data_IF_112897525151
#
_entry.id   IF_112897525151
#
_cell.length_a   1.000
_cell.length_b   1.000
_cell.length_c   1.000
_cell.angle_alpha   90.00
_cell.angle_beta   90.00
_cell.angle_gamma   90.00
#
_symmetry.space_group_name_H-M   'P 1'
#
loop_
_entity.id
_entity.type
_entity.pdbx_description
1 polymer ?
#
# COMPACT_ATOMS: atom_id res chain seq x y z
N UNK A 1 -8.30 -19.60 -20.97
CA UNK A 1 -8.05 -18.15 -21.05
C UNK A 1 -8.95 -17.26 -20.71
N UNK A 2 -8.25 -15.79 -20.09
CA UNK A 2 -9.40 -14.54 -19.89
C UNK A 2 -10.03 -13.66 -20.65
N UNK A 3 -11.19 -13.86 -20.47
CA UNK A 3 -12.03 -12.77 -21.50
C UNK A 3 -11.31 -11.62 -21.37
N UNK A 4 -11.53 -10.79 -22.18
CA UNK A 4 -11.57 -9.60 -22.41
C UNK A 4 -12.18 -8.64 -21.27
N UNK A 5 -13.31 -9.23 -21.37
CA UNK A 5 -14.00 -8.58 -20.16
C UNK A 5 -13.68 -8.93 -18.34
N UNK A 6 -13.33 -10.32 -18.65
CA UNK A 6 -12.30 -10.14 -17.11
C UNK A 6 -11.09 -9.66 -17.02
N UNK A 7 -10.72 -9.28 -17.97
CA UNK A 7 -9.70 -8.58 -18.70
C UNK A 7 -9.62 -7.28 -17.79
N UNK A 8 -11.01 -6.55 -18.41
CA UNK A 8 -11.28 -4.93 -17.97
C UNK A 8 -11.69 -5.07 -16.24
N UNK A 9 -12.40 -5.82 -16.36
CA UNK A 9 -12.62 -6.25 -14.74
C UNK A 9 -11.88 -5.94 -13.59
N UNK A 10 -10.62 -6.95 -14.00
CA UNK A 10 -9.46 -6.39 -13.24
C UNK A 10 -9.02 -5.33 -12.99
N UNK A 11 -8.54 -4.90 -14.00
CA UNK A 11 -8.28 -3.42 -14.38
C UNK A 11 -9.23 -2.42 -13.88
N UNK A 12 -9.94 -2.24 -13.77
CA UNK A 12 -11.01 -1.68 -12.79
C UNK A 12 -10.76 -1.77 -11.33
N UNK A 13 -10.42 -3.31 -11.08
CA UNK A 13 -10.40 -3.75 -9.42
C UNK A 13 -9.35 -2.94 -8.80
N UNK A 14 -8.38 -3.37 -9.96
CA UNK A 14 -6.83 -2.47 -9.61
C UNK A 14 -6.82 -1.08 -9.41
N UNK A 15 -7.26 -0.36 -10.55
CA UNK A 15 -7.72 0.85 -10.09
C UNK A 15 -8.58 1.46 -8.43
N UNK A 16 -9.98 0.67 -8.56
CA UNK A 16 -10.80 1.06 -6.86
C UNK A 16 -9.77 0.42 -5.34
N UNK A 17 -8.98 -0.59 -5.81
CA UNK A 17 -7.75 -0.76 -4.81
C UNK A 17 -7.06 0.01 -4.49
N UNK A 18 -6.10 0.80 -5.85
CA UNK A 18 -5.64 2.03 -5.39
C UNK A 18 -6.30 3.17 -4.71
N UNK A 19 -7.53 3.30 -5.10
CA UNK A 19 -8.08 4.46 -4.72
C UNK A 19 -8.77 4.71 -2.89
N UNK A 20 -9.25 3.27 -2.58
CA UNK A 20 -9.23 2.98 -1.70
C UNK A 20 -7.91 3.26 -0.78
N UNK A 21 -7.09 2.52 -1.14
CA UNK A 21 -5.79 2.57 -0.03
C UNK A 21 -4.79 4.18 -0.13
N UNK A 22 -5.61 4.76 -1.26
CA UNK A 22 -5.28 6.32 -0.90
C UNK A 22 -6.00 6.77 -0.39
N UNK A 23 -7.31 6.61 0.03
CA UNK A 23 -8.36 7.07 1.08
C UNK A 23 -7.53 6.90 2.38
N UNK A 24 -7.38 5.61 2.33
CA UNK A 24 -6.76 5.03 3.94
C UNK A 24 -5.45 5.88 4.20
N UNK A 25 -4.69 5.96 3.23
CA UNK A 25 -3.86 6.88 3.75
C UNK A 25 -3.62 7.91 4.44
N UNK A 26 -4.54 9.14 3.12
CA UNK A 26 -4.93 10.28 3.66
C UNK A 26 -5.55 10.68 4.78
N UNK A 27 -6.72 9.29 5.57
CA UNK A 27 -6.80 9.41 6.28
C UNK A 27 -6.08 9.23 7.91
N UNK A 28 -5.11 8.38 7.21
CA UNK A 28 -3.87 7.99 8.12
C UNK A 28 -3.83 9.43 8.65
N UNK A 29 -2.84 10.66 7.46
CA UNK A 29 -1.87 11.57 7.62
C UNK A 29 -3.03 12.71 8.63
N UNK A 30 -4.14 12.47 8.27
CA UNK A 30 -5.35 13.55 8.79
C UNK A 30 -5.18 13.32 10.77
N UNK A 31 -5.54 11.94 10.89
CA UNK A 31 -5.59 11.58 12.03
C UNK A 31 -4.36 11.90 12.91
N UNK A 32 -3.78 10.97 11.99
CA UNK A 32 -2.29 11.11 12.48
C UNK A 32 -1.52 12.86 12.97
N UNK A 33 -1.67 13.83 11.83
CA UNK A 33 -1.91 15.21 12.75
C UNK A 33 -2.83 15.79 13.63
N UNK A 34 -3.97 15.26 13.50
CA UNK A 34 -5.40 15.48 15.00
C UNK A 34 -4.40 15.06 16.24
N UNK A 35 -3.84 13.67 16.23
CA UNK A 35 -3.26 13.43 17.36
C UNK A 35 -2.37 14.19 17.92
N UNK A 36 -1.38 14.44 16.99
CA UNK A 36 -0.46 15.28 17.02
C UNK A 36 -0.28 16.64 17.46
N UNK A 37 -1.98 17.58 17.36
CA UNK A 37 -2.13 18.37 18.02
C UNK A 37 -2.32 18.65 19.24
N UNK A 38 -2.81 17.04 19.84
CA UNK A 38 -2.76 17.00 20.80
C UNK A 38 -1.32 17.08 21.98
N UNK A 39 -0.02 17.41 21.48
CA UNK A 39 1.11 16.89 22.06
C UNK A 39 1.64 18.75 21.94
N UNK A 40 1.54 18.84 23.43
CA UNK A 40 2.48 20.70 23.51
C UNK A 40 3.72 20.95 22.71
N UNK A 41 4.21 21.81 22.15
CA UNK A 41 5.08 22.46 21.65
C UNK A 41 6.34 22.51 22.39
N UNK A 42 5.98 22.55 23.90
CA UNK A 42 6.80 22.69 24.71
C UNK A 42 6.92 20.99 25.76
N UNK A 43 6.06 20.36 25.07
CA UNK A 43 5.96 18.70 25.72
C UNK A 43 7.86 18.31 25.77
N UNK A 44 7.94 17.26 26.95
CA UNK A 44 9.37 16.29 26.58
C UNK A 44 8.86 15.47 26.67
N UNK A 45 10.03 14.76 25.59
CA UNK A 45 9.79 13.32 24.99
C UNK A 45 8.62 11.91 25.85
N UNK A 46 9.67 12.21 27.35
CA UNK A 46 9.09 11.42 28.46
C UNK A 46 7.49 11.75 29.14
N UNK A 47 7.26 12.76 28.31
CA UNK A 47 5.51 12.80 28.45
C UNK A 47 4.43 12.63 27.40
N UNK A 48 5.22 12.49 25.87
CA UNK A 48 4.40 11.91 24.94
C UNK A 48 3.95 10.22 24.91
N UNK A 49 4.15 9.64 25.97
CA UNK A 49 4.26 8.50 25.89
C UNK A 49 2.57 7.81 25.52
N UNK A 50 1.79 8.63 25.94
CA UNK A 50 -0.09 8.26 25.97
C UNK A 50 0.02 8.42 24.32
N UNK A 51 0.36 9.38 23.94
CA UNK A 51 0.35 10.00 22.02
C UNK A 51 1.03 8.97 21.42
N UNK A 52 2.23 8.19 21.73
CA UNK A 52 3.09 7.10 21.03
C UNK A 52 1.79 6.03 21.22
N UNK A 53 1.06 5.20 22.11
CA UNK A 53 0.64 4.45 22.72
C UNK A 53 -0.78 4.52 21.33
N UNK A 54 -1.73 5.57 21.38
CA UNK A 54 -2.48 5.74 20.84
C UNK A 54 -2.16 6.32 18.97
N UNK A 55 -0.82 6.66 18.79
CA UNK A 55 -0.39 6.70 17.34
C UNK A 55 -0.12 4.97 16.97
N UNK A 56 0.26 4.36 17.26
CA UNK A 56 0.96 2.67 17.18
C UNK A 56 -0.74 2.40 16.91
N UNK A 57 -1.42 2.32 18.06
CA UNK A 57 -2.82 1.52 17.66
C UNK A 57 -3.48 2.07 16.67
N UNK A 58 -3.80 3.61 16.33
CA UNK A 58 -4.19 3.82 15.26
C UNK A 58 -3.53 3.15 13.37
N UNK A 59 -2.33 3.43 13.74
CA UNK A 59 -1.58 2.83 12.47
C UNK A 59 -1.66 1.52 12.17
N UNK A 60 -1.71 0.81 13.26
CA UNK A 60 -1.84 -0.63 13.44
C UNK A 60 -3.19 -1.02 12.77
N UNK A 61 -4.38 -0.45 13.10
CA UNK A 61 -5.76 -1.02 12.98
C UNK A 61 -5.48 -0.60 11.55
N UNK A 62 -5.40 1.11 10.65
CA UNK A 62 -5.31 1.34 9.47
C UNK A 62 -4.53 0.36 8.53
N UNK A 63 -3.50 -0.63 9.05
CA UNK A 63 -2.26 -0.87 8.41
C UNK A 63 -3.28 -2.45 8.24
N UNK A 64 -3.86 -2.92 8.85
CA UNK A 64 -4.68 -3.74 9.35
C UNK A 64 -5.65 -3.86 7.65
N UNK A 65 -6.34 -2.34 8.08
CA UNK A 65 -7.86 -2.48 7.18
C UNK A 65 -6.92 -2.27 6.11
N UNK A 66 -5.47 -1.80 5.34
CA UNK A 66 -5.13 -2.06 4.10
C UNK A 66 -4.26 -3.22 3.43
N UNK A 67 -3.99 -4.07 4.40
CA UNK A 67 -3.65 -5.62 4.37
C UNK A 67 -4.94 -6.20 3.63
N UNK A 68 -5.97 -6.14 4.73
CA UNK A 68 -7.26 -7.18 4.31
C UNK A 68 -7.93 -6.57 2.90
N UNK A 69 -7.79 -5.44 2.92
CA UNK A 69 -8.15 -5.17 1.34
C UNK A 69 -7.15 -5.46 0.03
N UNK A 70 -5.80 -5.39 0.56
CA UNK A 70 -5.10 -5.98 -0.76
C UNK A 70 -5.29 -7.55 -0.54
N UNK A 71 -5.50 -8.37 0.51
CA UNK A 71 -6.01 -9.73 0.09
C UNK A 71 -7.40 -9.81 -0.40
N UNK A 72 -8.49 -9.32 -0.54
CA UNK A 72 -9.44 -9.13 -1.03
C UNK A 72 -9.34 -8.79 -2.31
N UNK A 73 -8.51 -7.64 -3.03
CA UNK A 73 -7.88 -7.23 -3.90
C UNK A 73 -7.02 -8.60 -4.64
N UNK A 74 -5.98 -9.01 -4.38
CA UNK A 74 -5.50 -10.58 -4.72
C UNK A 74 -6.11 -10.68 -5.10
N UNK A 75 -7.40 -11.92 -4.34
CA UNK A 75 -8.03 -13.02 -4.33
C UNK A 75 -8.60 -12.72 -5.77
N UNK A 76 -9.49 -11.76 -5.79
CA UNK A 76 -10.37 -11.22 -7.05
C UNK A 76 -9.77 -11.28 -8.30
N UNK A 77 -8.68 -10.03 -8.56
CA UNK A 77 -7.86 -10.47 -9.43
C UNK A 77 -7.41 -11.46 -10.15
N UNK A 78 -6.84 -12.31 -9.36
CA UNK A 78 -6.05 -13.87 -9.15
C UNK A 78 -7.48 -14.19 -10.02
N UNK A 79 -8.63 -14.57 -9.40
CA UNK A 79 -9.58 -14.95 -9.88
C UNK A 79 -9.85 -14.37 -11.11
N UNK A 80 -9.55 -13.58 -11.71
CA UNK A 80 -10.22 -13.24 -12.82
C UNK A 80 -9.19 -13.25 -14.25
N UNK A 81 -8.10 -13.12 -13.59
CA UNK A 81 -6.81 -13.62 -14.91
C UNK A 81 -6.97 -14.78 -14.58
N UNK A 82 -7.03 -15.83 -13.77
CA UNK A 82 -6.19 -16.71 -14.17
C UNK A 82 -7.26 -18.10 -13.95
N UNK A 83 -8.69 -17.69 -13.34
CA UNK A 83 -9.56 -18.73 -13.12
C UNK A 83 -9.74 -19.71 -12.18
N UNK A 84 -8.73 -19.37 -10.93
CA UNK A 84 -8.48 -19.99 -9.79
C UNK A 84 -8.32 -18.63 -8.58
N UNK A 85 -8.31 -18.54 -7.54
CA UNK A 85 -7.87 -17.69 -6.59
C UNK A 85 -6.81 -18.45 -5.34
N UNK A 86 -6.48 -17.65 -4.56
CA UNK A 86 -5.79 -18.28 -2.99
C UNK A 86 -6.69 -18.34 -1.83
N UNK A 87 -6.48 -19.41 -1.37
CA UNK A 87 -7.39 -19.41 0.24
C UNK A 87 -7.01 -18.54 1.27
N UNK A 88 -7.99 -17.84 1.90
CA UNK A 88 -7.88 -17.13 2.66
C UNK A 88 -6.84 -17.88 4.43
N UNK A 89 -5.48 -17.44 4.60
CA UNK A 89 -4.67 -17.98 5.19
C UNK A 89 -5.49 -18.09 7.01
N UNK A 90 -6.72 -17.59 7.22
CA UNK A 90 -7.25 -17.84 8.22
C UNK A 90 -8.45 -18.21 8.20
N UNK A 91 -9.11 -18.53 6.91
CA UNK A 91 -10.24 -19.19 6.57
C UNK A 91 -9.96 -19.84 5.56
N UNK A 92 -9.01 -21.24 5.31
CA UNK A 92 -8.91 -22.14 4.41
C UNK A 92 -10.06 -22.86 3.37
N UNK A 93 -11.20 -23.16 4.29
CA UNK A 93 -12.44 -23.87 4.09
C UNK A 93 -13.46 -22.89 3.80
N UNK A 94 -14.51 -23.01 2.61
CA UNK A 94 -14.42 -24.20 1.75
C UNK A 94 -13.41 -24.56 0.81
N UNK A 95 -13.05 -25.54 -0.47
CA UNK A 95 -11.91 -25.26 -1.06
C UNK A 95 -12.21 -24.51 -2.55
N UNK A 96 -13.33 -23.94 -2.32
CA UNK A 96 -13.81 -23.23 -3.82
C UNK A 96 -14.14 -21.67 -2.78
N UNK A 97 -14.87 -21.00 -4.03
CA UNK A 97 -15.86 -19.53 -3.77
C UNK A 97 -15.80 -19.14 -5.30
N UNK A 98 -17.22 -18.42 -5.17
CA UNK A 98 -17.46 -17.97 -6.51
C UNK A 98 -17.33 -16.18 -6.95
N UNK A 99 -16.98 -16.04 -8.05
CA UNK A 99 -17.01 -14.69 -8.42
C UNK A 99 -17.07 -13.32 -8.00
N UNK A 100 -18.61 -14.00 -7.67
CA UNK A 100 -19.91 -13.38 -6.71
C UNK A 100 -19.43 -12.66 -5.63
N UNK A 101 -19.05 -14.06 -4.79
CA UNK A 101 -18.51 -13.67 -3.15
C UNK A 101 -16.82 -12.76 -3.22
N UNK A 102 -16.38 -13.48 -4.24
CA UNK A 102 -15.38 -12.48 -4.09
C UNK A 102 -14.80 -10.58 -4.37
N UNK A 103 -16.48 -10.75 -5.53
CA UNK A 103 -16.34 -9.31 -5.53
C UNK A 103 -17.02 -8.58 -4.25
N UNK A 104 -17.76 -9.65 -3.99
CA UNK A 104 -18.44 -8.94 -2.60
C UNK A 104 -17.73 -8.56 -1.29
N UNK A 105 -16.82 -9.47 -1.46
CA UNK A 105 -15.70 -9.40 -0.43
C UNK A 105 -15.00 -7.96 -0.62
N UNK A 106 -14.50 -7.99 -1.94
CA UNK A 106 -13.29 -6.68 -2.05
C UNK A 106 -14.31 -5.50 -2.35
N UNK A 107 -15.59 -5.17 -2.51
CA UNK A 107 -16.52 -3.94 -2.72
C UNK A 107 -17.02 -3.69 -1.02
N UNK A 108 -17.26 -4.98 0.07
CA UNK A 108 -17.09 -4.28 1.08
C UNK A 108 -15.96 -3.38 2.13
N UNK A 109 -15.07 -3.83 1.48
CA UNK A 109 -13.47 -3.22 2.09
C UNK A 109 -13.09 -1.59 1.23
N UNK A 110 -14.03 -1.87 -0.18
CA UNK A 110 -13.50 -0.66 -0.78
C UNK A 110 -14.64 0.67 -0.31
N UNK A 111 -15.90 0.25 0.42
CA UNK A 111 -16.86 0.86 0.62
C UNK A 111 -16.41 1.46 2.38
N UNK A 112 -16.35 0.80 2.75
CA UNK A 112 -15.94 1.07 4.17
C UNK A 112 -14.93 1.84 4.18
N UNK A 113 -14.04 2.38 3.22
CA UNK A 113 -13.11 3.18 3.70
C UNK A 113 -13.44 4.63 3.56
N UNK A 114 -14.51 5.18 3.49
CA UNK A 114 -15.69 6.49 3.82
C UNK A 114 -15.55 6.48 5.19
N UNK A 115 -15.64 5.30 5.96
CA UNK A 115 -16.60 5.97 7.25
C UNK A 115 -15.38 5.66 8.25
N UNK A 116 -14.47 6.88 8.69
CA UNK A 116 -12.84 6.32 9.20
C UNK A 116 -13.51 6.69 11.10
N UNK A 117 -15.10 6.50 11.29
CA UNK A 117 -15.37 6.30 12.65
C UNK A 117 -14.78 4.63 13.37
N UNK A 118 -14.30 5.36 14.74
CA UNK A 118 -13.43 4.39 15.15
C UNK A 118 -14.89 3.44 16.14
N UNK A 119 -15.92 2.55 15.63
CA UNK A 119 -16.11 2.06 16.51
C UNK A 119 -15.66 0.51 16.59
N UNK A 120 -15.41 -0.15 17.59
CA UNK A 120 -15.09 -1.48 17.65
C UNK A 120 -16.06 -2.76 16.94
N UNK A 121 -15.35 -3.18 16.03
CA UNK A 121 -16.76 -4.31 15.65
C UNK A 121 -16.72 -5.23 16.49
N UNK A 122 -17.77 -5.75 16.76
CA UNK A 122 -18.36 -6.96 17.01
C UNK A 122 -17.76 -7.88 16.71
N UNK A 123 -16.57 -9.34 17.35
CA UNK A 123 -16.33 -10.25 16.69
C UNK A 123 -17.43 -11.38 16.36
N UNK A 124 -17.27 -12.13 15.14
CA UNK A 124 -18.01 -12.39 14.68
C UNK A 124 -19.15 -13.43 15.18
N UNK A 125 -20.56 -12.90 14.82
CA UNK A 125 -21.90 -13.26 15.17
C UNK A 125 -22.22 -14.48 14.38
N UNK A 126 -22.07 -15.76 14.85
CA UNK A 126 -22.28 -17.12 14.07
C UNK A 126 -23.74 -17.23 13.64
N UNK A 127 -23.73 -17.65 12.21
CA UNK A 127 -24.67 -18.04 11.19
C UNK A 127 -25.70 -19.10 12.46
N UNK A 128 -26.71 -18.71 12.17
CA UNK A 128 -28.07 -18.78 13.18
C UNK A 128 -28.45 -19.21 11.80
N UNK A 129 -28.41 -20.72 11.56
CA UNK A 129 -29.46 -21.97 10.78
C UNK A 129 -31.18 -21.58 10.94
N UNK A 130 -32.44 -21.94 10.54
CA UNK A 130 -33.55 -22.26 11.53
C UNK A 130 -33.44 -23.64 11.37
N UNK A 131 -33.73 -24.10 12.67
CA UNK A 131 -34.68 -25.61 12.83
C UNK A 131 -35.76 -25.87 11.93
N UNK A 132 -35.77 -27.32 11.33
CA UNK A 132 -36.87 -27.83 11.08
C UNK A 132 -36.96 -28.95 10.89
N UNK A 133 -37.23 -30.33 11.60
CA UNK A 133 -37.40 -31.34 11.37
C UNK A 133 -39.11 -31.75 11.67
N UNK A 134 -39.64 -33.09 11.10
CA UNK A 134 -39.02 -34.03 10.18
C UNK A 134 -40.27 -34.26 9.31
N UNK A 135 -40.49 -34.91 8.44
CA UNK A 135 -40.89 -35.86 7.58
C UNK A 135 -40.69 -36.00 6.04
N UNK A 136 -40.05 -37.10 5.40
CA UNK A 136 -40.40 -38.80 5.34
C UNK A 136 -40.18 -39.14 4.20
N UNK A 137 -39.63 -39.88 4.23
CA UNK A 137 -39.62 -41.07 2.27
C UNK A 137 -38.38 -41.31 1.93
N UNK A 138 -38.03 -42.06 1.88
CA UNK A 138 -36.57 -42.94 0.57
C UNK A 138 -36.40 -42.09 -0.30
N UNK A 139 -35.35 -41.54 -0.35
CA UNK A 139 -34.83 -41.84 -1.82
C UNK A 139 -33.16 -41.15 -1.78
N UNK A 140 -32.01 -42.22 -1.85
CA UNK A 140 -30.90 -42.86 -2.27
C UNK A 140 -30.51 -40.76 -3.18
N UNK A 141 -29.80 -39.82 -2.70
CA UNK A 141 -29.48 -39.28 -3.58
C UNK A 141 -28.32 -39.78 -4.71
N UNK A 142 -28.94 -39.72 -5.88
CA UNK A 142 -27.74 -40.28 -7.03
C UNK A 142 -27.02 -38.89 -6.67
N UNK A 143 -25.44 -38.93 -6.69
CA UNK A 143 -24.62 -37.55 -6.90
C UNK A 143 -24.75 -37.36 -8.25
N UNK A 144 -25.24 -36.43 -9.07
CA UNK A 144 -24.97 -35.81 -9.75
C UNK A 144 -23.76 -35.03 -9.45
N UNK A 145 -22.69 -35.42 -10.00
CA UNK A 145 -21.65 -34.12 -10.23
C UNK A 145 -21.84 -32.88 -10.80
N UNK A 146 -23.09 -32.19 -10.57
CA UNK A 146 -23.42 -30.76 -11.18
C UNK A 146 -21.98 -30.07 -10.49
N UNK A 147 -20.60 -30.14 -11.25
CA UNK A 147 -19.93 -29.04 -11.10
C UNK A 147 -20.31 -27.69 -11.64
N UNK A 148 -20.81 -26.83 -10.82
CA UNK A 148 -21.23 -25.59 -10.94
C UNK A 148 -20.22 -24.74 -11.68
N UNK A 149 -20.24 -24.39 -12.98
CA UNK A 149 -19.23 -23.31 -14.08
C UNK A 149 -18.99 -22.48 -13.27
N UNK A 150 -19.05 -22.00 -11.80
CA UNK A 150 -19.41 -20.86 -11.38
C UNK A 150 -17.90 -21.34 -10.22
N UNK A 151 -17.86 -22.11 -9.82
CA UNK A 151 -16.64 -22.08 -8.54
C UNK A 151 -15.04 -22.27 -8.89
N UNK A 152 -14.98 -21.20 -8.33
CA UNK A 152 -13.05 -21.13 -8.31
C UNK A 152 -12.71 -21.95 -7.44
N UNK A 153 -11.41 -22.85 -7.50
CA UNK A 153 -10.62 -23.15 -7.10
C UNK A 153 -9.91 -22.70 -6.15
N UNK A 154 -9.42 -22.79 -5.11
CA UNK A 154 -8.40 -22.57 -4.02
C UNK A 154 -6.79 -22.61 -4.60
N UNK A 155 -6.09 -22.33 -4.34
CA UNK A 155 -4.83 -22.51 -4.35
C UNK A 155 -4.06 -22.09 -3.32
N UNK A 156 -3.40 -23.49 -2.53
CA UNK A 156 -2.82 -22.49 -1.37
C UNK A 156 -1.32 -22.23 -2.13
N UNK A 157 -0.55 -20.64 -0.45
CA UNK A 157 0.61 -20.55 -1.26
C UNK A 157 1.11 -21.09 0.60
N UNK A 158 2.31 -21.62 0.00
CA UNK A 158 3.19 -22.31 1.26
C UNK A 158 3.30 -21.03 1.92
N UNK A 159 3.14 -21.37 3.65
CA UNK A 159 4.00 -20.31 4.76
C UNK A 159 3.26 -18.89 4.59
N UNK A 160 2.62 -18.40 4.19
CA UNK A 160 1.64 -17.48 3.89
C UNK A 160 1.25 -16.79 4.73
N UNK A 161 0.59 -17.37 5.92
CA UNK A 161 -0.05 -17.13 7.24
C UNK A 161 1.30 -16.95 8.17
N UNK A 162 2.31 -17.32 8.38
CA UNK A 162 3.70 -17.04 8.99
C UNK A 162 4.12 -16.22 8.55
N UNK A 163 4.24 -15.80 7.34
CA UNK A 163 5.32 -14.52 6.71
C UNK A 163 4.36 -13.56 6.83
N UNK A 164 2.85 -13.56 6.73
CA UNK A 164 2.15 -12.36 7.31
C UNK A 164 2.05 -11.91 8.61
N UNK A 165 1.97 -12.92 9.72
CA UNK A 165 2.17 -12.62 11.06
C UNK A 165 3.79 -12.46 11.85
N UNK A 166 4.89 -12.53 11.10
CA UNK A 166 6.08 -11.76 10.95
C UNK A 166 6.20 -10.52 10.34
N UNK A 167 5.65 -10.26 9.63
CA UNK A 167 5.59 -8.78 8.78
C UNK A 167 5.05 -7.67 9.83
N UNK A 168 3.49 -8.30 10.30
CA UNK A 168 3.02 -7.49 11.18
C UNK A 168 3.59 -6.82 12.70
N UNK A 169 4.33 -8.00 13.23
CA UNK A 169 5.18 -8.04 14.41
C UNK A 169 6.11 -6.99 14.17
N UNK A 170 6.90 -7.18 12.65
CA UNK A 170 8.34 -6.42 12.51
C UNK A 170 7.78 -4.82 11.76
N UNK A 171 6.26 -4.67 11.76
CA UNK A 171 5.62 -3.48 11.75
C UNK A 171 5.19 -3.10 12.74
N UNK A 172 4.73 -3.54 13.39
CA UNK A 172 4.64 -2.65 14.75
C UNK A 172 6.07 -2.65 15.89
N UNK A 173 6.97 -3.33 15.43
CA UNK A 173 7.93 -3.17 15.97
C UNK A 173 8.77 -1.41 15.29
N UNK A 174 8.86 -0.99 14.12
CA UNK A 174 9.03 -0.07 13.11
C UNK A 174 8.13 1.13 13.64
N UNK A 175 6.37 0.61 13.70
CA UNK A 175 5.64 1.43 14.29
C UNK A 175 6.36 2.40 15.69
N UNK A 176 6.73 1.70 16.61
CA UNK A 176 7.00 1.87 18.03
C UNK A 176 8.42 2.76 17.72
N UNK A 177 9.76 2.11 17.27
CA UNK A 177 10.70 2.86 17.20
C UNK A 177 10.20 4.41 16.13
N UNK A 178 9.73 4.36 14.85
CA UNK A 178 10.16 5.62 13.78
C UNK A 178 8.82 7.01 14.20
N UNK A 179 7.52 6.26 15.29
CA UNK A 179 7.06 7.18 15.41
C UNK A 179 7.33 8.06 16.62
N UNK A 180 8.52 7.18 17.73
CA UNK A 180 9.45 8.10 18.62
C UNK A 180 10.04 9.09 18.06
N UNK A 181 10.76 8.28 17.17
CA UNK A 181 12.23 9.06 16.54
C UNK A 181 11.59 10.22 15.87
N UNK A 182 10.51 10.11 15.19
CA UNK A 182 10.13 11.23 14.23
C UNK A 182 9.34 12.32 14.86
N UNK A 183 8.21 11.91 16.19
CA UNK A 183 7.73 12.88 16.93
C UNK A 183 8.08 13.35 18.31
N UNK A 184 7.99 12.74 19.47
CA UNK A 184 8.46 13.75 20.57
C UNK A 184 9.76 13.04 20.49
N UNK A 185 10.58 12.38 20.28
CA UNK A 185 12.13 12.53 20.03
C UNK A 185 12.95 13.67 19.26
N UNK A 186 12.24 13.92 17.95
CA UNK A 186 12.77 14.85 17.22
C UNK A 186 11.91 16.45 17.76
N UNK A 187 11.19 16.14 18.18
CA UNK A 187 11.14 17.63 18.36
C UNK A 187 11.60 18.47 20.32
N UNK A 188 11.99 17.15 21.17
CA UNK A 188 13.05 17.37 21.64
C UNK A 188 13.85 17.95 21.24
N UNK A 189 15.24 17.01 20.49
CA UNK A 189 16.12 17.64 20.33
C UNK A 189 16.04 18.55 19.05
N UNK A 190 14.69 19.26 18.64
CA UNK A 190 14.70 20.37 17.76
C UNK A 190 14.75 21.48 18.86
N UNK A 191 13.86 21.49 19.79
CA UNK A 191 13.79 22.83 20.74
C UNK A 191 14.67 22.42 21.79
N UNK A 192 15.69 21.78 22.25
CA UNK A 192 16.89 21.99 22.79
C UNK A 192 17.79 22.60 22.22
N UNK A 193 17.77 23.34 20.58
CA UNK A 193 18.61 24.00 19.94
C UNK A 193 18.08 25.50 19.50
N UNK A 194 16.94 25.68 20.47
CA UNK A 194 16.14 27.17 20.22
C UNK A 194 17.36 27.62 21.51
N UNK A 195 17.59 29.29 20.88
CA UNK A 195 18.32 30.12 21.56
C UNK A 195 17.17 30.73 22.67
N UNK A 196 17.22 30.09 23.67
CA UNK A 196 16.36 31.13 24.30
C UNK A 196 16.80 32.12 25.04
N UNK A 197 17.76 33.43 24.46
CA UNK A 197 18.12 34.47 24.85
C UNK A 197 17.53 35.24 23.92
N UNK A 198 16.89 34.65 23.12
CA UNK A 198 15.63 35.52 21.91
C UNK A 198 14.17 36.26 22.57
N UNK A 199 14.26 37.22 22.04
CA UNK A 199 12.55 37.67 22.57
C UNK A 199 11.97 36.63 22.73
N UNK A 200 10.71 36.37 23.53
CA UNK A 200 9.74 35.77 23.76
C UNK A 200 9.05 35.05 22.54
N UNK A 201 8.49 35.65 21.94
CA UNK A 201 7.66 35.42 20.72
C UNK A 201 8.44 34.98 19.41
N UNK A 202 10.01 34.72 19.12
CA UNK A 202 10.64 34.72 18.20
C UNK A 202 10.86 33.22 18.88
N UNK A 203 11.12 32.87 19.77
CA UNK A 203 11.53 31.75 20.48
C UNK A 203 10.01 30.91 20.64
N UNK A 204 8.88 31.15 21.05
CA UNK A 204 7.26 30.41 20.81
C UNK A 204 7.31 30.28 19.28
N UNK A 205 7.51 30.82 18.46
CA UNK A 205 7.52 30.80 16.67
C UNK A 205 8.34 29.71 16.68
N UNK A 206 9.50 29.28 17.18
CA UNK A 206 10.50 28.68 16.80
C UNK A 206 9.81 27.32 17.04
N UNK A 207 9.53 26.71 18.80
CA UNK A 207 9.25 26.10 18.78
C UNK A 207 7.81 25.67 18.18
N UNK A 208 6.83 26.15 17.27
CA UNK A 208 5.77 26.13 17.09
C UNK A 208 5.95 25.76 15.38
N UNK A 209 7.34 26.20 14.79
CA UNK A 209 7.88 25.56 13.75
C UNK A 209 8.57 24.16 13.56
N UNK A 210 9.08 24.15 15.20
CA UNK A 210 9.96 22.81 15.58
C UNK A 210 8.55 21.89 15.33
N UNK A 211 7.39 21.63 16.35
CA UNK A 211 6.45 20.72 16.07
C UNK A 211 5.28 20.42 15.37
N UNK A 212 5.34 21.76 14.47
CA UNK A 212 4.66 21.66 12.90
C UNK A 212 5.77 20.77 11.85
N UNK A 213 6.97 20.71 11.92
CA UNK A 213 7.91 19.88 10.94
C UNK A 213 7.73 18.45 11.32
N UNK A 214 7.77 18.12 12.70
CA UNK A 214 8.11 16.98 13.52
C UNK A 214 6.65 16.23 13.10
N UNK A 215 5.40 17.19 13.56
CA UNK A 215 4.17 16.68 13.06
C UNK A 215 4.11 16.15 11.63
N UNK A 216 4.49 16.34 10.54
CA UNK A 216 4.40 16.35 9.66
C UNK A 216 5.33 14.88 8.94
N UNK A 217 7.02 15.23 9.64
CA UNK A 217 7.53 14.18 9.64
C UNK A 217 6.82 12.69 9.78
N UNK A 218 6.34 12.59 11.27
CA UNK A 218 5.54 11.38 11.90
C UNK A 218 4.16 10.95 11.13
N UNK A 219 3.49 11.92 10.70
CA UNK A 219 2.40 11.77 9.98
C UNK A 219 2.65 11.32 8.51
N UNK A 220 3.43 11.48 7.69
CA UNK A 220 4.46 11.17 6.61
C UNK A 220 4.81 9.10 6.49
N UNK A 221 5.54 9.61 7.97
CA UNK A 221 5.80 8.10 8.18
C UNK A 221 4.39 6.68 8.56
N UNK A 222 3.67 7.27 9.25
CA UNK A 222 2.52 6.67 9.64
C UNK A 222 1.86 6.13 7.85
N UNK A 223 1.70 6.96 7.39
CA UNK A 223 1.15 7.12 5.94
C UNK A 223 1.83 6.10 5.20
N UNK A 224 3.09 6.04 5.05
CA UNK A 224 4.10 4.90 5.14
C UNK A 224 3.59 3.41 5.26
N UNK A 225 3.61 3.23 6.97
CA UNK A 225 3.75 2.01 7.48
C UNK A 225 2.01 1.52 7.44
N UNK A 226 1.13 2.55 7.19
CA UNK A 226 -0.04 2.05 6.61
C UNK A 226 -0.33 1.55 5.18
N UNK A 227 0.09 2.05 4.35
CA UNK A 227 0.27 1.85 2.86
C UNK A 227 1.33 0.59 2.66
N UNK A 228 2.27 0.08 3.55
CA UNK A 228 2.73 -0.69 3.22
C UNK A 228 2.04 -2.44 3.83
N UNK A 229 1.23 -1.86 4.78
CA UNK A 229 -0.01 -3.43 4.92
C UNK A 229 -0.60 -4.11 3.51
N UNK A 230 -1.08 -2.99 2.38
CA UNK A 230 -1.44 -3.83 1.56
C UNK A 230 -0.17 -4.07 0.34
N UNK A 231 1.09 -3.10 0.41
CA UNK A 231 2.40 -3.64 -0.05
C UNK A 231 3.20 -4.49 -0.26
N UNK A 232 2.74 -5.19 1.26
CA UNK A 232 3.98 -6.18 1.37
C UNK A 232 2.78 -7.43 1.83
N UNK A 233 1.26 -6.87 1.57
CA UNK A 233 0.44 -8.42 0.86
C UNK A 233 0.51 -8.77 -0.32
N UNK A 234 0.36 -7.73 -1.18
CA UNK A 234 0.33 -8.01 -2.10
C UNK A 234 1.44 -8.75 -3.01
N UNK A 235 3.03 -8.33 -2.09
CA UNK A 235 3.98 -9.11 -2.47
C UNK A 235 4.40 -10.03 -1.79
N UNK A 236 3.68 -10.44 -0.75
CA UNK A 236 3.73 -11.73 -0.03
C UNK A 236 2.92 -12.77 -0.41
N UNK A 237 1.81 -12.39 -1.58
CA UNK A 237 1.21 -13.49 -2.21
C UNK A 237 2.25 -13.43 -3.64
N UNK A 238 2.43 -12.41 -4.46
CA UNK A 238 3.08 -12.75 -5.38
C UNK A 238 4.17 -13.56 -5.88
N UNK A 239 4.83 -12.88 -4.18
CA UNK A 239 6.18 -13.75 -4.24
C UNK A 239 6.07 -15.45 -4.11
N UNK A 240 5.06 -15.71 -3.81
CA UNK A 240 4.66 -17.07 -3.34
C UNK A 240 4.44 -17.62 -4.57
N UNK A 241 3.40 -16.98 -5.29
CA UNK A 241 2.52 -17.51 -6.31
C UNK A 241 2.92 -17.41 -7.32
N UNK A 242 2.72 -19.31 -8.14
CA UNK A 242 3.43 -19.58 -9.23
C UNK A 242 2.94 -19.63 -10.01
N UNK A 243 1.97 -18.80 -10.66
CA UNK A 243 1.02 -18.06 -11.89
C UNK A 243 1.58 -16.75 -11.82
N UNK A 244 2.11 -16.03 -11.32
CA UNK A 244 2.37 -15.01 -11.64
C UNK A 244 4.46 -15.08 -12.47
N UNK A 245 4.14 -14.59 -12.82
CA UNK A 245 5.00 -14.39 -14.74
C UNK A 245 6.45 -13.37 -13.92
N UNK A 246 5.39 -12.23 -13.29
CA UNK A 246 6.37 -11.30 -12.68
C UNK A 246 5.63 -10.06 -12.41
N UNK A 247 6.37 -9.12 -12.15
CA UNK A 247 5.37 -7.84 -11.44
C UNK A 247 5.75 -6.36 -12.48
N UNK A 248 5.07 -5.39 -12.43
CA UNK A 248 5.55 -4.09 -13.03
C UNK A 248 5.34 -3.03 -11.67
N UNK A 249 6.06 -1.86 -11.48
CA UNK A 249 6.09 -0.90 -11.05
C UNK A 249 5.10 0.00 -11.85
N UNK A 250 4.17 0.54 -10.97
CA UNK A 250 3.39 1.53 -10.77
C UNK A 250 3.56 2.58 -10.19
N UNK A 251 2.87 3.75 -10.74
CA UNK A 251 2.46 4.95 -9.73
C UNK A 251 1.08 5.23 -9.73
N UNK A 252 0.34 5.59 -8.26
CA UNK A 252 -1.02 5.66 -8.04
C UNK A 252 -1.12 7.26 -8.66
N UNK A 253 0.16 8.26 -8.45
CA UNK A 253 -0.28 9.88 -8.85
C UNK A 253 -0.14 10.03 -10.65
N UNK A 254 0.62 9.12 -11.14
CA UNK A 254 1.07 9.37 -12.27
C UNK A 254 2.32 10.60 -12.54
N UNK A 255 3.00 10.87 -11.32
CA UNK A 255 3.79 11.72 -11.06
C UNK A 255 4.86 11.18 -10.03
N UNK A 256 6.18 10.32 -10.19
CA UNK A 256 6.22 9.47 -9.19
C UNK A 256 7.74 10.59 -9.22
N UNK A 257 8.28 10.26 -7.91
CA UNK A 257 9.55 10.88 -7.64
C UNK A 257 10.75 10.06 -8.87
N UNK A 258 11.29 10.72 -9.14
CA UNK A 258 12.50 10.44 -9.75
C UNK A 258 13.20 9.33 -9.56
N UNK A 259 13.37 8.42 -8.30
CA UNK A 259 13.64 7.02 -7.64
C UNK A 259 12.98 6.07 -8.53
N UNK A 260 11.22 6.30 -8.27
CA UNK A 260 10.17 5.80 -8.88
C UNK A 260 10.45 5.21 -10.44
N UNK A 261 10.50 6.59 -11.10
CA UNK A 261 10.07 6.87 -11.95
C UNK A 261 11.88 5.03 -12.44
N UNK A 262 12.90 5.45 -12.36
CA UNK A 262 13.37 4.60 -12.51
C UNK A 262 13.24 3.39 -12.62
N UNK A 263 12.37 2.85 -11.35
CA UNK A 263 11.79 1.86 -11.14
C UNK A 263 10.50 1.49 -12.13
N UNK A 264 9.81 2.35 -12.61
CA UNK A 264 8.73 2.17 -13.30
C UNK A 264 9.43 1.63 -14.90
N UNK A 265 10.53 2.46 -15.35
CA UNK A 265 10.89 2.09 -16.43
C UNK A 265 11.95 0.47 -16.63
N UNK A 266 12.53 0.26 -15.66
CA UNK A 266 12.28 -1.36 -15.80
C UNK A 266 11.29 -2.21 -16.61
N UNK A 267 9.92 -1.57 -16.29
CA UNK A 267 9.15 -2.28 -16.80
C UNK A 267 8.77 -3.77 -16.53
N UNK A 268 8.25 -4.50 -17.34
CA UNK A 268 7.90 -5.52 -16.52
C UNK A 268 9.09 -6.76 -16.31
N UNK A 269 9.38 -7.36 -15.16
CA UNK A 269 10.35 -7.71 -14.24
C UNK A 269 10.16 -9.27 -13.98
N UNK A 270 10.75 -10.16 -14.94
CA UNK A 270 10.29 -11.49 -14.70
C UNK A 270 10.80 -12.19 -13.42
N UNK A 271 9.77 -13.31 -12.46
CA UNK A 271 10.19 -13.48 -11.46
C UNK A 271 11.26 -14.36 -10.69
N UNK A 272 12.25 -15.15 -12.08
CA UNK A 272 13.25 -15.57 -11.82
C UNK A 272 14.33 -14.75 -11.66
N UNK A 273 14.50 -13.34 -11.53
CA UNK A 273 15.46 -12.53 -11.32
C UNK A 273 15.73 -12.05 -10.44
N UNK A 274 14.72 -11.73 -9.41
CA UNK A 274 14.22 -10.83 -8.07
C UNK A 274 13.71 -11.17 -7.10
N UNK A 275 13.93 -12.52 -6.48
CA UNK A 275 13.02 -12.92 -5.29
C UNK A 275 13.24 -12.97 -4.12
N UNK A 276 14.64 -12.37 -3.79
CA UNK A 276 15.60 -12.41 -2.28
C UNK A 276 14.95 -11.67 -1.58
N UNK A 277 14.72 -12.37 -0.10
CA UNK A 277 14.43 -11.69 1.01
C UNK A 277 15.33 -10.11 1.26
N UNK A 278 16.55 -10.30 0.79
CA UNK A 278 16.82 -8.46 1.03
C UNK A 278 16.69 -7.63 -0.28
N UNK A 279 15.49 -7.82 -0.80
CA UNK A 279 15.01 -7.08 -1.68
C UNK A 279 13.74 -6.86 -0.80
N UNK A 280 13.24 -7.31 0.10
CA UNK A 280 12.12 -6.77 0.63
C UNK A 280 11.44 -5.39 1.61
N UNK A 281 12.45 -4.93 2.17
CA UNK A 281 12.29 -4.22 3.07
C UNK A 281 13.55 -3.87 3.59
N UNK A 282 14.26 -2.78 4.68
CA UNK A 282 15.09 -2.38 5.51
C UNK A 282 14.84 -3.21 6.85
N UNK A 283 16.22 -3.63 7.56
CA UNK A 283 16.07 -4.35 8.75
C UNK A 283 16.50 -2.90 9.76
N UNK A 284 15.37 -3.20 11.15
CA UNK A 284 15.63 -2.77 11.77
C UNK A 284 16.76 -1.62 11.98
N UNK A 285 18.02 -2.17 11.70
CA UNK A 285 19.82 -0.97 11.60
C UNK A 285 19.47 -0.34 10.78
N UNK A 286 18.88 -0.67 9.09
CA UNK A 286 19.11 -0.17 7.99
C UNK A 286 18.13 0.97 7.86
N UNK A 287 17.04 1.07 9.05
CA UNK A 287 16.02 2.64 9.28
C UNK A 287 16.87 3.43 10.03
N UNK A 288 17.73 2.80 10.98
CA UNK A 288 18.57 3.53 11.99
C UNK A 288 19.21 4.25 11.50
N UNK A 289 20.08 3.20 9.81
CA UNK A 289 21.56 3.97 9.62
C UNK A 289 20.86 4.67 8.37
N UNK A 290 19.69 5.44 7.57
CA UNK A 290 20.04 5.86 6.46
C UNK A 290 20.61 5.07 5.33
N UNK A 291 20.56 4.05 5.41
CA UNK A 291 21.56 3.17 3.96
C UNK A 291 21.03 2.18 3.13
N UNK A 292 21.08 2.59 1.64
CA UNK A 292 19.59 2.25 0.76
C UNK A 292 20.59 1.15 0.14
N UNK A 293 19.78 0.18 0.75
CA UNK A 293 19.70 -0.95 -0.49
C UNK A 293 18.18 -1.61 -1.32
N UNK A 294 18.65 -1.49 -2.35
CA UNK A 294 17.58 -1.64 -3.83
C UNK A 294 16.50 -2.88 -3.85
N UNK A 295 15.35 -2.67 -4.09
CA UNK A 295 14.34 -3.70 -3.53
C UNK A 295 13.00 -3.21 -4.37
N UNK A 296 12.58 -2.99 -2.75
CA UNK A 296 11.19 -2.61 -2.07
C UNK A 296 11.34 -1.16 -1.44
N UNK A 297 12.49 -0.19 -1.25
CA UNK A 297 12.33 1.00 -0.83
C UNK A 297 11.39 1.99 -0.78
N UNK A 298 9.97 1.89 0.02
CA UNK A 298 8.63 2.98 -0.45
C UNK A 298 9.72 4.09 0.87
N UNK A 299 9.87 4.59 0.06
CA UNK A 299 10.15 6.19 1.83
C UNK A 299 8.87 7.16 1.91
N UNK A 300 8.62 8.04 3.09
CA UNK A 300 8.01 9.02 3.21
C UNK A 300 7.17 9.06 2.22
N UNK A 301 5.56 9.44 1.97
CA UNK A 301 5.09 10.20 0.69
C UNK A 301 5.35 9.64 -0.56
N UNK A 302 5.43 8.11 -0.23
CA UNK A 302 6.11 7.27 -1.61
C UNK A 302 4.19 6.90 -2.19
N UNK A 303 3.83 7.23 -3.37
CA UNK A 303 2.83 6.70 -3.86
C UNK A 303 2.71 5.15 -5.02
N UNK A 304 4.37 5.08 -5.10
CA UNK A 304 4.67 3.75 -5.97
C UNK A 304 4.31 2.33 -4.97
N UNK A 305 3.56 1.78 -6.16
CA UNK A 305 3.60 -0.01 -6.01
C UNK A 305 3.89 -1.07 -6.62
N UNK A 306 4.00 -2.56 -6.45
CA UNK A 306 4.34 -3.37 -7.26
C UNK A 306 2.60 -3.95 -7.47
N UNK A 307 2.92 -4.11 -8.94
CA UNK A 307 1.40 -4.64 -9.71
C UNK A 307 1.45 -6.54 -10.23
N UNK A 308 1.15 -7.37 -9.84
CA UNK A 308 1.69 -8.33 -10.25
C UNK A 308 0.52 -8.80 -11.34
N UNK A 309 1.64 -9.51 -12.59
CA UNK A 309 0.97 -9.90 -14.21
C UNK A 309 1.21 -11.48 -13.88
N UNK A 310 0.18 -11.59 -14.52
CA UNK A 310 -0.52 -13.33 -14.71
C UNK A 310 0.15 -13.55 -16.38
N UNK A 311 -0.28 -12.60 -16.96
CA UNK A 311 -0.27 -12.98 -18.78
C UNK A 311 0.41 -11.78 -19.16
N UNK A 312 1.28 -12.04 -20.34
CA UNK A 312 2.18 -11.13 -21.01
C UNK A 312 1.18 -10.25 -21.44
N UNK A 313 0.19 -10.54 -21.96
CA UNK A 313 -1.04 -9.68 -22.86
C UNK A 313 -1.45 -8.51 -21.79
N UNK A 314 -1.27 -8.44 -20.50
CA UNK A 314 -1.91 -7.97 -19.74
C UNK A 314 -1.04 -6.22 -19.63
N UNK A 315 0.21 -6.29 -20.06
CA UNK A 315 1.05 -5.57 -19.86
C UNK A 315 0.99 -4.57 -21.68
N UNK A 316 0.04 -5.09 -22.27
CA UNK A 316 -0.47 -3.95 -23.37
C UNK A 316 -1.57 -2.94 -22.99
N UNK A 317 -2.13 -2.90 -21.97
CA UNK A 317 -3.26 -2.89 -21.60
C UNK A 317 -3.04 -1.18 -20.87
N UNK A 318 -3.59 0.04 -21.46
CA UNK A 318 -3.27 1.34 -20.86
C UNK A 318 -2.91 1.69 -19.33
N UNK A 319 -2.76 1.01 -18.76
CA UNK A 319 -2.89 1.12 -17.06
C UNK A 319 -1.25 0.87 -17.51
N UNK A 320 -0.46 0.32 -18.02
CA UNK A 320 1.00 0.17 -18.40
C UNK A 320 1.77 1.58 -19.17
N UNK A 321 0.82 2.13 -19.91
CA UNK A 321 1.38 3.13 -21.12
C UNK A 321 2.74 4.00 -20.30
N UNK A 322 2.44 4.24 -18.85
CA UNK A 322 4.01 5.13 -18.27
C UNK A 322 4.77 4.14 -18.29
N UNK A 323 4.82 3.05 -17.87
CA UNK A 323 5.79 2.10 -17.95
C UNK A 323 6.67 2.21 -19.45
N UNK A 324 6.08 2.12 -20.52
CA UNK A 324 6.08 1.82 -21.88
C UNK A 324 7.16 2.30 -22.05
N UNK A 325 6.27 3.98 -21.47
CA UNK A 325 7.32 5.43 -22.51
C UNK A 325 8.43 5.70 -21.08
N UNK A 326 8.47 4.82 -19.99
CA UNK A 326 9.76 5.06 -19.36
C UNK A 326 10.71 4.59 -19.55
N UNK A 327 10.60 3.36 -19.82
CA UNK A 327 10.98 2.07 -20.52
C UNK A 327 12.00 2.77 -21.69
N UNK A 328 11.18 3.54 -22.61
CA UNK A 328 12.02 3.68 -23.76
C UNK A 328 12.71 5.01 -24.10
N UNK A 329 12.38 5.76 -22.52
CA UNK A 329 13.01 7.01 -22.29
C UNK A 329 14.19 6.79 -21.38
N UNK A 330 14.39 6.10 -20.73
CA UNK A 330 15.37 5.44 -19.78
C UNK A 330 16.71 5.44 -20.93
N UNK A 331 16.90 4.17 -21.24
CA UNK A 331 18.08 4.34 -22.28
C UNK A 331 18.61 5.54 -23.31
N UNK A 332 17.68 6.36 -23.46
CA UNK A 332 18.08 7.73 -24.11
C UNK A 332 18.57 9.11 -23.45
N UNK A 333 17.65 8.77 -22.07
CA UNK A 333 18.45 10.08 -21.10
C UNK A 333 19.84 9.64 -20.04
N UNK A 334 19.57 8.27 -19.99
CA UNK A 334 20.87 7.93 -19.53
C UNK A 334 22.22 7.05 -20.52
N UNK A 335 22.03 7.46 -21.75
CA UNK A 335 23.20 7.13 -22.97
C UNK A 335 24.57 7.55 -22.44
N UNK A 336 25.34 6.95 -22.30
CA UNK A 336 27.05 7.10 -21.94
C UNK A 336 26.66 7.45 -20.52
N UNK A 337 26.17 6.94 -19.55
CA UNK A 337 26.09 7.23 -17.75
C UNK A 337 25.82 6.07 -17.63
N UNK A 338 26.22 5.75 -16.49
CA UNK A 338 26.20 4.62 -15.32
C UNK A 338 26.06 4.93 -13.87
N UNK A 339 25.58 4.24 -12.93
CA UNK A 339 25.41 4.02 -11.51
C UNK A 339 24.58 5.27 -11.27
N UNK A 340 25.61 6.12 -10.17
CA UNK A 340 24.64 7.41 -9.74
C UNK A 340 25.03 8.61 -10.38
N UNK A 341 25.78 8.69 -11.63
CA UNK A 341 25.59 9.53 -12.77
C UNK A 341 24.08 9.35 -13.50
N UNK A 342 23.76 8.05 -14.18
CA UNK A 342 22.79 7.76 -14.75
C UNK A 342 21.75 7.95 -14.00
N UNK A 343 21.17 7.96 -12.83
CA UNK A 343 20.29 7.86 -11.82
C UNK A 343 20.01 9.47 -11.79
N UNK A 344 21.58 10.40 -11.28
CA UNK A 344 21.02 11.61 -11.37
C UNK A 344 20.58 12.35 -12.55
N UNK A 345 21.18 11.81 -14.12
CA UNK A 345 21.15 12.86 -14.95
C UNK A 345 19.23 12.66 -15.16
N UNK A 346 18.71 10.93 -14.55
CA UNK A 346 17.20 10.53 -14.90
C UNK A 346 15.98 11.20 -13.72
N UNK A 347 16.85 11.82 -12.56
CA UNK A 347 15.81 12.82 -11.32
C UNK A 347 16.07 14.35 -12.07
N UNK A 348 16.61 14.59 -12.59
CA UNK A 348 16.88 15.77 -13.27
C UNK A 348 15.91 15.79 -13.88
N UNK A 349 15.80 15.08 -15.33
CA UNK A 349 14.95 14.97 -16.22
C UNK A 349 13.79 14.94 -15.86
N UNK A 350 12.95 14.21 -15.15
CA UNK A 350 11.80 13.40 -14.57
C UNK A 350 11.38 14.84 -13.90
N UNK A 351 12.28 15.55 -13.17
CA UNK A 351 12.11 17.20 -12.27
C UNK A 351 11.39 18.06 -13.41
N UNK A 352 12.09 17.60 -14.74
CA UNK A 352 11.97 19.02 -15.46
C UNK A 352 10.49 18.50 -16.05
N UNK A 353 10.13 17.68 -16.78
CA UNK A 353 8.84 16.98 -16.91
C UNK A 353 7.77 17.81 -16.13
N UNK A 354 7.97 16.95 -15.22
CA UNK A 354 6.95 17.25 -14.24
C UNK A 354 6.76 18.85 -13.34
N UNK A 355 7.73 19.99 -13.98
CA UNK A 355 7.96 21.20 -13.88
C UNK A 355 6.86 21.55 -14.73
N UNK A 356 7.65 21.37 -16.34
CA UNK A 356 6.83 21.80 -17.57
C UNK A 356 5.06 21.42 -17.52
N UNK A 357 4.91 20.09 -17.05
CA UNK A 357 3.07 19.13 -17.17
C UNK A 357 2.72 20.40 -15.61
N UNK A 358 3.44 20.85 -14.95
CA UNK A 358 2.23 21.45 -14.26
C UNK A 358 2.38 22.91 -14.03
N UNK A 359 3.31 23.37 -15.48
CA UNK A 359 3.30 25.08 -15.46
C UNK A 359 1.94 24.94 -16.52
N UNK A 360 2.01 23.90 -17.59
CA UNK A 360 0.91 24.15 -18.63
C UNK A 360 0.10 23.91 -18.08
N UNK A 361 -0.66 22.96 -16.82
CA UNK A 361 -1.70 22.87 -16.17
C UNK A 361 -1.96 24.02 -15.50
N UNK A 362 -1.19 25.02 -15.11
CA UNK A 362 -1.77 26.07 -14.53
C UNK A 362 -2.27 27.39 -15.44
N UNK A 363 -1.33 27.23 -16.41
CA UNK A 363 -2.00 28.18 -17.99
C UNK A 363 -3.10 28.04 -18.59
N UNK A 364 -3.50 26.24 -18.07
CA UNK A 364 -4.25 25.99 -18.93
C UNK A 364 -6.01 26.67 -17.75
N UNK A 365 -5.35 26.21 -16.45
CA UNK A 365 -6.70 26.45 -15.16
C UNK A 365 -7.01 28.28 -15.12
N UNK A 366 -5.88 28.68 -15.41
CA UNK A 366 -5.98 30.37 -15.80
C UNK A 366 -7.19 30.99 -17.05
N UNK A 367 -6.77 30.27 -18.52
CA UNK A 367 -7.50 30.77 -19.13
C UNK A 367 -8.58 30.18 -19.40
N UNK A 368 -9.19 29.05 -18.33
CA UNK A 368 -10.76 28.03 -17.87
C UNK A 368 -11.28 29.21 -16.82
N UNK A 369 -10.35 30.62 -16.13
CA UNK A 369 -11.06 30.93 -15.32
C UNK A 369 -11.13 32.78 -16.37
N UNK A 370 -10.59 32.95 -17.08
CA UNK A 370 -10.76 34.46 -17.80
C UNK A 370 -11.49 34.45 -18.52
N UNK A 371 -12.54 33.39 -19.54
CA UNK A 371 -13.67 32.84 -20.20
C UNK A 371 -14.49 32.80 -19.66
#
# INVERSE_FOLDING_TARGET
MTTPAKQAEADQASAAFQVALTQIGAGTIEEALKLWQAVPATARAAQSSAWLKRAITMVMTRRRMSRDLARAYYRLVRALRTGTTVADPYHPEPTYVTLETLRREFAALVGDSEDGSLEERPASAGSTLPDRRPSGEDSAPEVEDDVNDDQILFEELPNLRDDEERIEREAEEEARVILDLLGPANLDRKTSTIDETKPAKDVDKAREEAHQQAGTRQAAAAERIVNNGGRSAVWNHMSKDRRVLGYVRLSRTGTPCGWCAMLISRGFVRSDGYRTQKGAGPTLAQLESGDYADGDKYHDNCHCYAEPVFAPEQYDSPAYTLNRSYAELWPKVTRGLSGKAAVSAWRRFIRQQQKAAAQEARQSTTSVQEA
#
